data_IF_782474468064
#
_entry.id   IF_782474468064
#
_cell.length_a   1.000
_cell.length_b   1.000
_cell.length_c   1.000
_cell.angle_alpha   90.00
_cell.angle_beta   90.00
_cell.angle_gamma   90.00
#
_symmetry.space_group_name_H-M   'P 1'
#
loop_
_entity.id
_entity.type
_entity.pdbx_description
1 polymer ?
#
# COMPACT_ATOMS: atom_id res chain seq x y z
N UNK A 1 -2.03 -23.38 35.35
CA UNK A 1 -1.80 -22.39 34.40
C UNK A 1 -0.67 -21.98 33.36
N UNK A 2 0.54 -22.43 33.64
CA UNK A 2 1.52 -22.15 33.34
C UNK A 2 1.39 -22.74 31.09
N UNK A 3 1.13 -24.27 31.27
CA UNK A 3 0.71 -24.64 30.20
C UNK A 3 -0.47 -24.30 29.34
N UNK A 4 -1.82 -23.65 30.05
CA UNK A 4 -2.73 -22.86 29.09
C UNK A 4 -2.02 -21.76 28.71
N UNK A 5 -1.16 -20.74 29.40
CA UNK A 5 -0.54 -19.91 28.71
C UNK A 5 -0.08 -19.61 27.52
N UNK A 6 0.62 -20.70 27.89
CA UNK A 6 1.50 -21.17 26.68
C UNK A 6 0.84 -21.59 25.09
N UNK A 7 0.15 -22.79 25.60
CA UNK A 7 -1.05 -22.78 24.42
C UNK A 7 -1.55 -21.67 23.69
N UNK A 8 -2.02 -20.47 24.67
CA UNK A 8 -2.57 -19.24 24.19
C UNK A 8 -1.27 -18.31 23.35
N UNK A 9 -0.38 -18.49 23.94
CA UNK A 9 1.19 -17.82 22.92
C UNK A 9 0.87 -18.29 21.92
N UNK A 10 0.93 -19.70 22.03
CA UNK A 10 1.19 -20.14 20.86
C UNK A 10 0.40 -20.38 19.84
N UNK A 11 -1.14 -20.43 19.85
CA UNK A 11 -2.06 -19.88 18.89
C UNK A 11 -2.25 -18.70 18.65
N UNK A 12 -2.50 -17.51 19.52
CA UNK A 12 -1.92 -16.38 19.27
C UNK A 12 -1.29 -16.00 18.11
N UNK A 13 0.23 -16.53 18.18
CA UNK A 13 1.15 -16.32 17.13
C UNK A 13 1.10 -16.92 15.89
N UNK A 14 0.23 -18.01 15.94
CA UNK A 14 -0.19 -18.56 15.23
C UNK A 14 -0.92 -18.59 14.32
N UNK A 15 -1.99 -17.29 14.74
CA UNK A 15 -2.80 -16.86 13.95
C UNK A 15 -2.05 -15.85 12.82
N UNK A 16 -2.35 -15.95 11.61
CA UNK A 16 -1.21 -14.82 10.42
C UNK A 16 -1.80 -14.56 9.81
N UNK A 17 -2.07 -13.65 9.09
CA UNK A 17 -2.00 -13.00 7.99
C UNK A 17 -1.22 -13.46 6.59
N UNK A 18 -1.72 -14.52 5.46
CA UNK A 18 -0.75 -15.14 5.34
C UNK A 18 -1.06 -14.09 3.62
N UNK A 19 -1.87 -13.76 3.28
CA UNK A 19 -1.79 -12.62 2.13
C UNK A 19 -2.60 -11.19 2.72
N UNK A 20 -1.52 -10.32 2.63
CA UNK A 20 -2.09 -8.80 3.02
C UNK A 20 -3.30 -8.23 1.96
N UNK A 21 -4.05 -8.00 2.15
CA UNK A 21 -5.17 -6.91 1.41
C UNK A 21 -4.77 -6.39 0.31
N UNK A 22 -5.46 -6.83 -1.05
CA UNK A 22 -4.98 -6.60 -1.87
C UNK A 22 -6.13 -6.45 -2.96
N UNK A 23 -6.27 -5.49 -4.08
CA UNK A 23 -7.13 -5.37 -5.08
C UNK A 23 -7.01 -6.23 -5.96
N UNK A 24 -7.44 -7.32 -6.49
CA UNK A 24 -7.11 -8.04 -7.29
C UNK A 24 -7.10 -7.43 -9.22
N UNK A 25 -7.49 -6.20 -9.43
CA UNK A 25 -7.08 -5.32 -10.26
C UNK A 25 -5.66 -4.35 -10.30
N UNK A 26 -5.02 -4.72 -9.29
CA UNK A 26 -3.71 -3.85 -8.87
C UNK A 26 -3.02 -4.87 -7.80
N UNK A 27 -2.71 -6.44 -8.59
CA UNK A 27 -1.88 -6.98 -8.01
C UNK A 27 -0.42 -6.91 -7.31
N UNK A 28 -0.33 -5.67 -8.15
CA UNK A 28 1.47 -5.25 -7.76
C UNK A 28 1.71 -3.87 -6.77
N UNK A 29 0.24 -4.00 -6.19
CA UNK A 29 -0.47 -2.73 -5.13
C UNK A 29 -0.95 -2.90 -4.05
N UNK A 30 -0.38 -3.69 -2.91
CA UNK A 30 -0.50 -4.47 -2.10
C UNK A 30 -0.91 -3.31 -1.21
N UNK A 31 -2.17 -3.39 -0.17
CA UNK A 31 -2.54 -2.43 1.18
C UNK A 31 -2.94 -0.92 0.30
N UNK A 32 -3.09 -0.71 -0.78
CA UNK A 32 -3.97 0.63 -1.34
C UNK A 32 -5.07 -0.46 -1.85
N UNK A 33 -6.20 0.32 -1.16
CA UNK A 33 -7.89 -0.27 -1.01
C UNK A 33 -8.59 0.76 -1.68
N UNK A 34 -9.56 0.76 -2.84
CA UNK A 34 -9.94 1.88 -3.20
C UNK A 34 -11.82 1.02 -2.72
N UNK A 35 -12.23 2.18 -2.42
CA UNK A 35 -13.90 2.20 -1.54
C UNK A 35 -14.41 1.24 -2.80
N UNK A 36 -15.55 0.90 -2.34
CA UNK A 36 -16.67 0.30 -2.95
C UNK A 36 -15.92 -1.13 -4.07
N UNK A 37 -14.63 -1.30 -4.21
CA UNK A 37 -13.99 -2.21 -4.79
C UNK A 37 -13.80 -3.46 -4.23
N UNK A 38 -13.24 -4.33 -4.83
CA UNK A 38 -13.46 -5.66 -3.89
C UNK A 38 -12.06 -6.44 -3.70
N UNK A 39 -11.38 -6.74 -2.76
CA UNK A 39 -9.83 -6.75 -2.38
C UNK A 39 -10.03 -8.14 -1.63
N UNK A 40 -9.00 -8.99 -1.55
CA UNK A 40 -8.74 -10.06 -0.92
C UNK A 40 -7.86 -9.92 0.26
N UNK A 41 -8.01 -11.10 1.23
CA UNK A 41 -7.17 -11.11 1.90
C UNK A 41 -7.00 -12.89 2.65
N UNK A 42 -6.25 -13.21 3.46
CA UNK A 42 -5.98 -14.62 3.56
C UNK A 42 -5.32 -15.44 4.92
N UNK A 43 -6.04 -15.57 5.82
CA UNK A 43 -5.53 -15.91 6.83
C UNK A 43 -5.11 -17.11 7.18
N UNK A 44 -4.36 -17.49 7.66
CA UNK A 44 -3.35 -18.63 7.99
C UNK A 44 -3.53 -19.24 9.48
N UNK A 45 -4.47 -20.45 10.39
CA UNK A 45 -3.38 -20.87 11.14
C UNK A 45 -2.39 -21.52 11.32
N UNK A 46 -1.09 -21.35 11.84
CA UNK A 46 0.27 -22.08 11.51
C UNK A 46 0.03 -23.76 12.29
N UNK A 47 -0.68 -23.46 13.65
CA UNK A 47 -1.20 -25.07 14.33
C UNK A 47 -2.35 -25.52 13.05
N UNK A 48 -1.79 -26.76 12.97
CA UNK A 48 -2.64 -28.32 12.49
C UNK A 48 -2.87 -28.64 13.39
N UNK A 49 -4.41 -28.39 14.03
CA UNK A 49 -5.45 -29.07 14.26
C UNK A 49 -6.41 -29.70 13.26
N UNK A 50 -6.63 -30.95 13.15
CA UNK A 50 -8.03 -31.75 12.50
C UNK A 50 -9.18 -31.33 13.11
N UNK A 51 -9.79 -30.90 14.24
CA UNK A 51 -9.87 -30.80 15.15
C UNK A 51 -10.71 -29.61 14.96
N UNK A 52 -9.98 -28.67 14.32
CA UNK A 52 -10.21 -26.93 14.42
C UNK A 52 -11.29 -26.81 12.85
N UNK A 53 -10.84 -27.82 12.33
CA UNK A 53 -11.86 -27.89 11.00
C UNK A 53 -13.27 -27.19 10.36
N UNK A 54 -13.43 -26.44 10.16
CA UNK A 54 -14.55 -25.56 10.13
C UNK A 54 -15.70 -25.21 11.05
N UNK A 55 -14.59 -25.17 12.47
CA UNK A 55 -14.90 -24.47 13.72
C UNK A 55 -14.78 -23.66 13.87
N UNK A 56 -13.46 -22.75 13.26
CA UNK A 56 -13.29 -21.26 13.54
C UNK A 56 -14.11 -20.39 12.72
N UNK A 57 -14.96 -19.55 12.82
CA UNK A 57 -15.49 -18.32 12.00
C UNK A 57 -14.45 -17.28 12.50
N UNK A 58 -13.91 -16.77 11.19
CA UNK A 58 -13.30 -15.49 11.60
C UNK A 58 -13.88 -14.55 11.06
N UNK A 59 -13.73 -13.05 11.75
CA UNK A 59 -14.53 -12.21 11.36
C UNK A 59 -13.44 -10.81 10.91
N UNK A 60 -13.59 -9.75 9.82
CA UNK A 60 -12.57 -8.81 9.29
C UNK A 60 -13.34 -7.63 9.86
N UNK A 61 -12.48 -6.84 10.52
CA UNK A 61 -13.00 -5.46 10.57
C UNK A 61 -11.97 -4.25 10.96
N UNK A 62 -12.42 -3.33 10.63
CA UNK A 62 -10.94 -2.12 10.51
C UNK A 62 -11.66 -1.29 11.37
N UNK A 63 -10.53 -0.66 11.71
CA UNK A 63 -10.50 -0.04 12.55
C UNK A 63 -10.65 -0.14 14.15
N UNK A 64 -10.52 -1.17 14.23
CA UNK A 64 -10.75 -1.75 15.76
C UNK A 64 -9.87 -1.66 16.61
N UNK A 65 -10.43 -0.71 17.65
CA UNK A 65 -9.45 -0.54 18.67
C UNK A 65 -8.01 0.48 18.66
N UNK A 66 -8.28 1.41 17.61
CA UNK A 66 -7.20 2.29 17.58
C UNK A 66 -7.17 3.18 18.64
N UNK A 67 -6.27 3.19 19.31
CA UNK A 67 -6.02 4.19 20.33
C UNK A 67 -5.05 5.38 20.18
N UNK A 68 -4.26 5.49 19.31
CA UNK A 68 -3.04 5.81 19.18
C UNK A 68 -3.71 7.43 18.30
N UNK A 69 -4.97 7.26 17.83
CA UNK A 69 -5.38 9.22 17.18
C UNK A 69 -5.42 9.50 18.41
N UNK A 70 -4.95 10.59 17.80
CA UNK A 70 -4.39 12.38 18.69
C UNK A 70 -5.93 12.55 18.66
N UNK A 71 -6.30 13.26 20.39
CA UNK A 71 -7.80 13.84 19.79
C UNK A 71 -7.83 14.96 19.89
N UNK A 72 -8.91 15.40 19.42
CA UNK A 72 -8.98 16.52 18.14
C UNK A 72 -8.89 16.67 17.13
N UNK A 73 -8.39 15.74 16.49
CA UNK A 73 -7.92 15.22 14.95
C UNK A 73 -9.25 14.15 14.22
N UNK A 74 -10.23 14.91 13.01
CA UNK A 74 -10.51 13.81 12.12
C UNK A 74 -10.14 12.87 11.53
N UNK A 75 -10.56 11.94 11.90
CA UNK A 75 -9.83 10.78 10.84
C UNK A 75 -11.40 10.35 10.34
N UNK A 76 -11.09 9.82 8.89
CA UNK A 76 -12.08 9.01 7.95
C UNK A 76 -12.54 7.74 8.85
N UNK A 77 -14.31 7.25 8.72
CA UNK A 77 -14.17 5.86 9.22
C UNK A 77 -14.86 5.01 8.41
N UNK A 78 -14.40 3.63 8.07
CA UNK A 78 -14.79 2.88 7.24
C UNK A 78 -15.47 1.94 8.28
N UNK A 79 -16.72 1.18 6.88
CA UNK A 79 -17.05 -0.23 7.00
C UNK A 79 -16.66 -1.26 6.23
N UNK A 80 -16.74 -2.43 6.79
CA UNK A 80 -16.31 -3.68 5.94
C UNK A 80 -17.50 -4.07 5.68
N UNK A 81 -17.80 -4.09 3.98
CA UNK A 81 -19.35 -4.90 3.53
C UNK A 81 -18.82 -6.17 2.80
N UNK A 82 -19.61 -6.91 2.25
CA UNK A 82 -19.62 -8.42 1.58
C UNK A 82 -19.73 -9.29 2.81
N UNK A 83 -18.71 -10.38 2.05
CA UNK A 83 -18.77 -11.36 3.12
C UNK A 83 -17.57 -11.23 3.88
N UNK A 84 -17.90 -10.47 5.15
CA UNK A 84 -16.70 -10.07 6.42
C UNK A 84 -16.66 -11.12 7.36
N UNK A 85 -17.29 -12.34 7.41
CA UNK A 85 -17.41 -13.35 8.06
C UNK A 85 -17.33 -14.78 7.33
N UNK A 86 -16.03 -15.56 7.45
CA UNK A 86 -16.30 -16.59 6.90
C UNK A 86 -15.01 -17.40 7.63
N UNK A 87 -15.63 -19.25 7.70
CA UNK A 87 -15.65 -20.43 8.07
C UNK A 87 -14.19 -20.49 7.98
N UNK A 88 -13.00 -20.88 9.07
CA UNK A 88 -11.84 -21.49 8.21
C UNK A 88 -12.05 -23.14 8.01
N UNK A 89 -10.75 -23.40 7.11
CA UNK A 89 -10.87 -25.13 6.71
C UNK A 89 -9.68 -25.16 6.13
N UNK A 90 -9.73 -26.83 6.48
CA UNK A 90 -8.47 -27.17 5.97
C UNK A 90 -8.57 -27.19 3.99
N UNK A 91 -7.51 -26.46 3.70
CA UNK A 91 -6.95 -26.64 1.83
C UNK A 91 -6.66 -28.24 1.56
N UNK A 92 -7.16 -28.16 0.78
CA UNK A 92 -6.91 -29.72 -0.42
C UNK A 92 -5.75 -29.70 -0.87
N UNK A 93 -4.93 -28.29 -1.53
CA UNK A 93 -3.70 -28.62 -2.06
C UNK A 93 -2.33 -28.52 -1.27
N UNK A 94 -2.53 -27.95 0.42
CA UNK A 94 -1.46 -28.07 1.24
C UNK A 94 -1.51 -28.35 2.59
N UNK A 95 -3.05 -29.33 2.66
CA UNK A 95 -3.58 -29.25 4.07
C UNK A 95 -3.15 -28.15 5.38
N UNK A 96 -3.57 -27.04 4.74
CA UNK A 96 -3.61 -25.59 5.63
C UNK A 96 -4.78 -24.95 5.97
N UNK A 97 -4.89 -25.10 7.33
CA UNK A 97 -5.69 -24.51 7.75
C UNK A 97 -5.89 -23.20 7.64
N UNK A 98 -6.85 -22.55 6.95
CA UNK A 98 -6.51 -21.45 6.38
C UNK A 98 -7.91 -20.60 5.85
N UNK A 99 -7.99 -19.37 5.96
CA UNK A 99 -9.24 -18.41 5.29
C UNK A 99 -9.29 -17.77 4.26
N UNK A 100 -9.95 -17.38 3.12
CA UNK A 100 -9.84 -16.63 2.20
C UNK A 100 -10.79 -16.14 1.87
N UNK A 101 -10.62 -14.70 2.00
CA UNK A 101 -11.92 -13.61 1.93
C UNK A 101 -11.27 -12.77 0.71
N UNK A 102 -12.42 -13.16 -0.47
CA UNK A 102 -12.66 -12.67 -1.62
C UNK A 102 -13.43 -11.38 -1.99
N UNK A 103 -14.59 -11.33 -1.32
CA UNK A 103 -15.47 -10.40 -1.93
C UNK A 103 -15.78 -9.28 -0.41
N UNK A 104 -14.35 -8.91 0.12
CA UNK A 104 -14.92 -7.79 1.17
C UNK A 104 -14.25 -6.62 0.38
N UNK A 105 -15.07 -5.26 0.52
CA UNK A 105 -15.27 -4.10 -0.08
C UNK A 105 -15.04 -2.99 1.92
N UNK A 106 -14.65 -2.51 1.41
CA UNK A 106 -14.30 -0.67 2.29
C UNK A 106 -15.43 0.29 1.53
N UNK A 107 -16.54 0.69 3.22
CA UNK A 107 -17.07 1.88 2.52
C UNK A 107 -16.94 2.83 3.49
N UNK A 108 -16.92 4.19 3.15
CA UNK A 108 -16.68 5.28 3.73
C UNK A 108 -18.01 5.51 4.80
N UNK A 109 -17.55 6.00 6.22
CA UNK A 109 -18.93 5.98 7.25
C UNK A 109 -19.16 7.45 6.95
N UNK A 110 -20.06 7.84 6.11
CA UNK A 110 -20.72 9.06 6.70
C UNK A 110 -21.11 9.86 7.60
N UNK A 111 -20.20 10.77 8.65
CA UNK A 111 -21.51 11.07 9.40
C UNK A 111 -22.60 12.40 9.00
N UNK A 112 -23.68 11.79 9.72
CA UNK A 112 -24.82 12.77 9.38
C UNK A 112 -24.85 14.27 9.92
N UNK A 113 -23.49 14.42 10.43
CA UNK A 113 -23.65 15.96 10.88
C UNK A 113 -22.90 16.92 9.34
N UNK A 114 -23.26 17.74 8.60
CA UNK A 114 -22.57 17.76 7.71
C UNK A 114 -21.12 18.88 7.89
N UNK A 115 -20.45 19.01 8.58
CA UNK A 115 -18.73 19.33 8.87
C UNK A 115 -18.38 18.68 7.74
N UNK A 116 -17.54 19.48 6.59
CA UNK A 116 -16.39 18.77 6.13
C UNK A 116 -15.29 18.38 6.80
N UNK A 117 -15.24 17.26 6.86
CA UNK A 117 -13.85 16.97 8.09
C UNK A 117 -12.45 17.46 6.92
N UNK A 118 -12.15 18.54 7.11
CA UNK A 118 -10.72 18.76 7.21
C UNK A 118 -9.94 17.68 7.90
N UNK A 119 -9.70 16.47 7.22
CA UNK A 119 -8.94 15.42 7.57
C UNK A 119 -7.58 16.09 8.45
N UNK A 120 -7.19 15.51 9.15
CA UNK A 120 -5.67 15.62 10.20
C UNK A 120 -4.55 15.64 8.93
N UNK A 121 -4.76 14.53 7.56
CA UNK A 121 -3.72 13.93 7.05
C UNK A 121 -4.94 14.54 5.61
N UNK A 122 -3.78 14.11 4.68
CA UNK A 122 -4.47 14.02 3.14
C UNK A 122 -4.81 12.37 3.10
N UNK A 123 -5.70 12.26 2.12
CA UNK A 123 -6.62 10.74 2.11
C UNK A 123 -4.89 9.74 1.77
N UNK A 124 -4.09 10.56 1.01
CA UNK A 124 -3.42 9.06 0.49
C UNK A 124 -2.20 9.08 1.53
N UNK A 125 -2.14 9.90 2.72
CA UNK A 125 -1.38 9.80 4.33
C UNK A 125 -1.96 9.06 5.45
N UNK A 126 -3.64 8.72 5.26
CA UNK A 126 -4.13 8.32 6.08
C UNK A 126 -4.39 6.64 6.34
N UNK A 127 -3.66 6.40 7.21
CA UNK A 127 -3.72 4.99 7.49
C UNK A 127 -4.58 4.04 8.47
N UNK A 128 -5.24 3.10 8.03
CA UNK A 128 -6.15 2.51 8.83
C UNK A 128 -5.66 0.95 8.99
N UNK A 129 -6.07 0.11 9.82
CA UNK A 129 -5.55 -1.47 10.09
C UNK A 129 -7.00 -2.06 10.10
N UNK A 130 -6.94 -3.40 8.71
CA UNK A 130 -7.46 -4.15 8.92
C UNK A 130 -7.77 -5.28 9.93
N UNK A 131 -8.54 -5.50 10.94
CA UNK A 131 -8.23 -6.57 12.54
C UNK A 131 -9.21 -8.04 11.86
N UNK A 132 -8.63 -9.23 12.23
CA UNK A 132 -9.39 -10.46 12.18
C UNK A 132 -9.33 -10.86 13.20
N UNK A 133 -10.60 -11.64 13.43
CA UNK A 133 -10.96 -11.86 15.27
C UNK A 133 -11.60 -13.20 14.78
N UNK A 134 -11.05 -14.34 15.52
CA UNK A 134 -11.81 -15.32 16.09
C UNK A 134 -11.74 -16.13 17.26
N UNK A 135 -12.71 -16.91 17.61
CA UNK A 135 -12.71 -17.38 18.97
C UNK A 135 -12.88 -19.20 18.92
N UNK A 136 -11.80 -19.52 19.81
CA UNK A 136 -11.88 -20.92 19.74
C UNK A 136 -12.55 -21.61 20.78
N UNK A 137 -13.15 -22.74 21.07
CA UNK A 137 -13.94 -23.41 21.60
C UNK A 137 -13.38 -24.62 22.14
N UNK A 138 -12.25 -25.05 22.58
CA UNK A 138 -11.71 -26.44 22.60
C UNK A 138 -11.71 -26.80 24.55
N UNK A 139 -11.99 -28.23 24.34
CA UNK A 139 -12.08 -28.50 25.72
C UNK A 139 -12.28 -27.75 27.43
N UNK A 140 -13.16 -26.62 26.81
CA UNK A 140 -13.58 -26.22 27.80
C UNK A 140 -12.96 -24.75 28.16
N UNK A 141 -12.13 -24.88 27.25
CA UNK A 141 -11.17 -23.43 27.02
C UNK A 141 -11.85 -22.20 25.65
N UNK A 142 -11.69 -21.33 26.30
CA UNK A 142 -12.04 -19.92 25.53
C UNK A 142 -11.16 -19.16 24.78
N UNK A 143 -10.73 -19.20 23.86
CA UNK A 143 -9.67 -18.17 23.61
C UNK A 143 -9.82 -17.15 22.34
N UNK A 144 -9.46 -15.93 22.64
CA UNK A 144 -9.64 -15.49 21.41
C UNK A 144 -8.65 -14.53 21.38
N UNK A 145 -8.70 -14.74 19.63
CA UNK A 145 -7.58 -14.98 18.65
C UNK A 145 -7.27 -13.42 17.54
N UNK A 146 -6.69 -12.64 17.44
CA UNK A 146 -6.77 -11.87 16.53
C UNK A 146 -5.19 -11.32 15.75
N UNK A 147 -5.62 -11.19 14.62
CA UNK A 147 -4.10 -10.50 13.58
C UNK A 147 -4.82 -9.62 12.96
N UNK A 148 -4.03 -9.14 12.82
CA UNK A 148 -4.09 -7.43 12.03
C UNK A 148 -3.21 -7.57 10.69
N UNK A 149 -4.10 -6.74 9.61
CA UNK A 149 -3.00 -6.40 7.92
C UNK A 149 -1.89 -5.25 8.78
N UNK A 150 -0.64 -5.07 7.93
CA UNK A 150 -0.32 -3.63 7.68
C UNK A 150 -1.11 -2.52 7.61
N UNK A 151 -0.37 -1.65 7.74
CA UNK A 151 -1.18 -0.53 7.71
C UNK A 151 -1.75 -0.35 5.96
N UNK A 152 -3.27 0.35 6.05
CA UNK A 152 -3.74 0.30 4.38
C UNK A 152 -3.79 2.01 4.07
N UNK A 153 -3.69 2.46 3.17
CA UNK A 153 -4.82 3.33 2.62
C UNK A 153 -5.96 3.20 2.16
N UNK A 154 -6.70 3.88 1.89
CA UNK A 154 -8.14 3.66 1.65
C UNK A 154 -7.90 5.12 0.59
N UNK A 155 -8.53 4.87 -0.69
CA UNK A 155 -8.50 6.09 -1.56
C UNK A 155 -10.45 5.59 -2.23
N UNK A 156 -10.03 6.94 -3.16
CA UNK A 156 -12.03 7.15 -3.08
C UNK A 156 -11.67 6.84 -5.16
N UNK A 157 -10.73 7.41 -5.51
CA UNK A 157 -10.18 7.49 -7.07
C UNK A 157 -9.38 6.47 -7.16
N UNK A 158 -8.41 6.04 -7.89
CA UNK A 158 -7.66 5.45 -9.03
C UNK A 158 -6.15 6.39 -9.13
N UNK A 159 -6.92 7.80 -9.74
CA UNK A 159 -5.91 8.92 -9.69
C UNK A 159 -5.34 9.11 -7.85
N UNK A 160 -5.28 8.35 -7.47
CA UNK A 160 -5.02 8.62 -6.04
C UNK A 160 -4.32 7.40 -5.83
N UNK A 161 -4.19 6.45 -6.56
CA UNK A 161 -3.15 5.06 -6.16
C UNK A 161 -1.83 5.46 -6.08
N UNK A 162 -1.08 6.48 -7.04
CA UNK A 162 0.46 6.56 -7.21
C UNK A 162 0.69 7.14 -5.70
N UNK A 163 0.02 8.37 -5.17
CA UNK A 163 0.30 8.83 -3.64
C UNK A 163 0.12 7.56 -2.56
N UNK A 164 -1.09 6.92 -2.58
CA UNK A 164 -1.03 6.00 -2.12
C UNK A 164 0.05 4.81 -1.85
N UNK A 165 0.69 4.45 -3.03
CA UNK A 165 1.26 3.31 -3.04
C UNK A 165 2.64 3.78 -2.34
N UNK A 166 2.94 5.14 -2.88
CA UNK A 166 4.13 5.91 -1.94
C UNK A 166 4.22 6.27 -1.02
N UNK A 167 2.79 6.08 0.03
CA UNK A 167 2.66 6.15 1.17
C UNK A 167 2.96 5.00 2.01
N UNK A 168 2.17 3.80 1.43
CA UNK A 168 3.72 2.02 1.63
C UNK A 168 4.23 2.20 1.67
N UNK A 169 4.61 2.37 0.47
CA UNK A 169 6.35 2.35 0.63
C UNK A 169 7.21 3.17 1.37
N UNK A 170 6.87 4.10 1.93
CA UNK A 170 7.51 4.46 2.82
C UNK A 170 7.24 4.39 4.20
N UNK A 171 6.13 4.14 4.39
CA UNK A 171 5.99 2.96 5.77
C UNK A 171 6.88 2.07 6.04
N UNK A 172 6.36 0.79 5.15
CA UNK A 172 6.95 -0.49 5.06
C UNK A 172 8.85 -0.16 4.86
N UNK A 173 9.20 0.76 4.40
CA UNK A 173 10.80 0.99 4.17
C UNK A 173 11.66 1.01 6.08
N UNK A 174 10.49 2.17 5.86
CA UNK A 174 10.50 2.88 7.72
C UNK A 174 10.43 2.58 8.78
N UNK A 175 9.23 1.94 9.15
CA UNK A 175 8.17 1.03 10.31
C UNK A 175 8.16 -0.07 10.28
N UNK A 176 8.82 -0.74 11.73
CA UNK A 176 8.39 -2.33 11.89
C UNK A 176 7.58 -1.94 12.69
N UNK A 177 6.90 -1.18 13.40
CA UNK A 177 5.67 -1.06 14.13
C UNK A 177 4.22 -1.52 13.49
N UNK A 178 3.56 -2.71 13.37
CA UNK A 178 2.67 -3.25 12.66
C UNK A 178 1.28 -2.32 12.83
N UNK A 179 1.11 -1.56 13.71
CA UNK A 179 -0.26 -0.60 13.81
C UNK A 179 0.14 0.95 13.63
N UNK A 180 1.25 1.25 13.81
CA UNK A 180 1.59 2.74 13.88
C UNK A 180 0.95 3.86 12.85
N UNK A 181 -0.85 3.82 13.01
CA UNK A 181 -1.53 4.65 12.17
C UNK A 181 -1.21 6.26 12.01
N UNK A 182 -0.48 6.34 12.59
CA UNK A 182 0.01 8.06 13.10
C UNK A 182 1.19 8.11 12.54
N UNK A 183 2.29 7.45 11.74
CA UNK A 183 3.44 8.06 11.21
C UNK A 183 3.62 8.82 10.28
N UNK A 184 2.48 9.23 9.69
CA UNK A 184 2.64 10.48 8.82
C UNK A 184 2.36 11.89 9.35
N UNK A 185 1.87 11.76 10.90
CA UNK A 185 1.94 13.11 11.38
C UNK A 185 3.15 13.45 11.55
N UNK A 186 4.50 13.04 11.33
CA UNK A 186 5.90 13.29 11.45
C UNK A 186 6.70 11.81 11.13
N UNK A 187 6.65 12.15 9.79
CA UNK A 187 7.33 10.87 8.84
C UNK A 187 9.09 11.25 9.02
N UNK A 188 9.26 10.08 9.22
CA UNK A 188 11.36 9.96 9.21
C UNK A 188 11.78 10.41 7.63
N UNK A 189 12.64 10.90 7.61
CA UNK A 189 13.71 10.52 6.75
C UNK A 189 14.25 9.59 6.40
N UNK A 190 13.89 9.22 4.71
CA UNK A 190 14.64 7.80 4.35
C UNK A 190 15.92 8.48 4.29
N UNK A 191 16.95 6.95 4.75
CA UNK A 191 17.85 6.93 3.92
C UNK A 191 18.68 6.61 2.19
N UNK A 192 19.12 7.39 1.79
CA UNK A 192 19.45 7.02 0.30
C UNK A 192 19.34 5.76 0.00
N UNK A 193 20.56 5.18 0.44
CA UNK A 193 20.57 3.37 0.38
C UNK A 193 19.17 2.65 0.39
N UNK A 194 18.57 2.99 1.47
CA UNK A 194 17.34 1.94 2.02
C UNK A 194 16.21 2.22 0.68
N UNK A 195 16.29 3.74 0.21
CA UNK A 195 15.45 4.26 -0.95
C UNK A 195 15.53 3.69 -2.08
N UNK A 196 16.88 3.87 -2.60
CA UNK A 196 17.48 3.56 -3.83
C UNK A 196 16.99 1.94 -4.27
N UNK A 197 17.67 0.80 -3.31
CA UNK A 197 17.05 -0.04 -3.01
C UNK A 197 15.86 -0.67 -3.62
N UNK A 198 14.73 -0.49 -2.50
CA UNK A 198 13.49 0.04 -2.69
C UNK A 198 12.80 0.79 -4.08
N UNK A 199 13.50 1.53 -4.76
CA UNK A 199 13.02 2.12 -6.11
C UNK A 199 13.65 1.10 -6.97
N UNK A 200 14.79 0.67 -6.93
CA UNK A 200 15.09 -0.66 -7.44
C UNK A 200 13.89 -1.63 -8.07
N UNK A 201 13.87 -2.18 -6.17
CA UNK A 201 12.71 -3.03 -6.62
C UNK A 201 11.12 -3.17 -7.42
N UNK A 202 11.10 -1.61 -7.19
CA UNK A 202 10.02 -1.05 -7.58
C UNK A 202 9.94 -1.57 -9.45
N UNK A 203 10.85 -1.04 -10.14
CA UNK A 203 10.96 -1.08 -11.22
C UNK A 203 11.11 -2.89 -11.89
N UNK A 204 12.17 -3.41 -11.38
CA UNK A 204 11.90 -5.26 -11.17
C UNK A 204 10.99 -5.91 -11.02
N UNK A 205 10.29 -5.13 -9.73
CA UNK A 205 8.51 -5.67 -10.01
C UNK A 205 7.11 -5.79 -11.59
N UNK A 206 7.93 -4.77 -12.41
CA UNK A 206 7.30 -4.30 -13.70
C UNK A 206 7.97 -4.58 -14.69
N UNK A 207 9.61 -4.26 -15.13
CA UNK A 207 10.37 -4.59 -16.22
C UNK A 207 11.08 -5.59 -16.15
N UNK A 208 10.79 -6.31 -14.58
CA UNK A 208 11.90 -7.78 -15.01
C UNK A 208 13.13 -7.37 -14.51
N UNK A 209 13.90 -6.19 -14.72
CA UNK A 209 15.26 -5.86 -13.89
C UNK A 209 14.66 -4.76 -13.38
N UNK A 210 15.89 -4.50 -12.28
CA UNK A 210 16.08 -3.34 -11.39
C UNK A 210 16.71 -2.02 -12.06
N UNK A 211 16.93 -1.03 -11.50
CA UNK A 211 17.63 0.02 -11.69
C UNK A 211 19.38 -0.20 -11.11
N UNK A 212 20.35 0.03 -12.14
CA UNK A 212 21.50 0.64 -12.38
C UNK A 212 22.31 1.17 -11.20
N UNK A 213 23.47 1.01 -11.39
CA UNK A 213 24.20 2.80 -10.58
C UNK A 213 23.73 3.87 -10.75
N UNK A 214 24.34 3.91 -12.28
CA UNK A 214 24.33 4.89 -12.99
C UNK A 214 22.95 6.34 -13.42
N UNK A 215 21.90 5.05 -12.93
CA UNK A 215 20.38 5.03 -12.79
C UNK A 215 20.31 6.47 -11.19
N UNK A 216 20.45 5.28 -10.60
CA UNK A 216 20.32 5.69 -9.65
C UNK A 216 20.93 6.58 -8.77
N UNK A 217 22.15 6.73 -9.25
CA UNK A 217 23.05 8.01 -9.22
C UNK A 217 22.56 9.07 -9.73
N UNK A 218 21.91 9.16 -10.75
CA UNK A 218 21.19 10.16 -11.64
C UNK A 218 19.92 10.59 -10.76
N UNK A 219 18.93 9.39 -10.42
CA UNK A 219 18.08 10.04 -9.79
C UNK A 219 18.13 10.82 -7.76
N UNK A 220 19.20 10.24 -7.52
CA UNK A 220 19.59 10.72 -6.33
C UNK A 220 20.29 12.26 -6.43
N UNK A 221 21.10 12.68 -7.81
CA UNK A 221 21.18 14.09 -7.36
C UNK A 221 19.88 14.88 -8.72
N UNK A 222 18.95 14.42 -8.89
CA UNK A 222 18.08 15.00 -8.66
C UNK A 222 16.96 15.34 -7.99
N UNK A 223 16.87 14.58 -6.71
CA UNK A 223 16.57 14.68 -5.44
C UNK A 223 17.24 15.70 -4.47
N UNK A 224 18.50 15.30 -4.51
CA UNK A 224 19.32 15.98 -3.21
C UNK A 224 20.31 16.59 -4.42
N UNK A 225 20.44 17.15 -5.33
CA UNK A 225 21.84 17.54 -5.90
C UNK A 225 22.75 17.43 -5.64
N UNK A 226 23.88 18.01 -6.29
CA UNK A 226 25.08 17.46 -6.61
C UNK A 226 25.86 16.75 -4.92
N UNK A 227 26.13 15.95 -4.89
CA UNK A 227 27.01 15.27 -3.87
C UNK A 227 28.26 14.32 -4.03
N UNK A 228 29.41 14.41 -2.99
CA UNK A 228 30.06 13.09 -3.47
C UNK A 228 29.91 11.77 -2.81
N UNK A 229 29.11 11.80 -2.10
CA UNK A 229 28.45 10.25 -1.56
C UNK A 229 26.83 10.42 -1.07
N UNK A 230 26.09 9.67 -1.90
CA UNK A 230 24.63 9.78 -1.54
C UNK A 230 24.52 8.90 -0.57
N UNK A 231 25.40 7.31 -0.06
CA UNK A 231 24.84 6.62 0.68
C UNK A 231 24.21 6.88 2.02
N UNK A 232 24.91 8.01 2.59
CA UNK A 232 24.58 8.37 3.98
C UNK A 232 23.52 9.69 3.79
N UNK A 233 23.10 10.16 2.76
CA UNK A 233 21.88 11.34 2.95
C UNK A 233 20.71 10.58 2.80
N UNK A 234 19.81 11.58 3.73
CA UNK A 234 18.94 11.72 4.20
C UNK A 234 17.49 12.41 3.15
N UNK A 235 16.72 11.80 2.52
CA UNK A 235 15.88 12.20 1.97
C UNK A 235 14.20 12.41 3.08
N UNK A 236 13.62 13.56 2.65
CA UNK A 236 12.34 13.91 3.77
C UNK A 236 11.24 13.56 2.57
N UNK A 237 10.31 12.92 3.54
CA UNK A 237 9.03 12.55 2.83
C UNK A 237 8.68 13.49 1.64
N UNK A 238 8.43 15.08 2.09
CA UNK A 238 7.96 16.18 1.71
C UNK A 238 8.92 16.16 0.14
N UNK A 239 10.41 16.12 0.02
CA UNK A 239 11.02 15.70 -0.92
C UNK A 239 10.53 14.78 -1.98
N UNK A 240 10.98 13.42 -1.50
CA UNK A 240 9.77 12.64 -2.50
C UNK A 240 8.55 12.42 -3.11
N UNK A 241 7.72 12.75 -2.43
CA UNK A 241 6.19 12.72 -2.79
C UNK A 241 5.58 14.09 -2.47
N UNK A 242 6.16 15.44 -2.18
CA UNK A 242 5.29 16.50 -2.11
C UNK A 242 6.15 17.71 -2.96
N UNK A 243 7.02 18.12 -3.48
CA UNK A 243 7.92 18.41 -4.34
C UNK A 243 8.52 18.07 -5.70
N UNK A 244 7.96 19.15 -6.78
CA UNK A 244 8.55 19.58 -7.85
C UNK A 244 10.31 19.57 -8.15
N UNK A 245 10.20 18.47 -8.95
CA UNK A 245 11.90 18.35 -9.15
C UNK A 245 12.34 19.28 -10.71
N UNK A 246 11.45 20.85 -10.48
CA UNK A 246 11.75 22.00 -11.27
C UNK A 246 11.37 23.29 -10.95
N UNK A 247 12.33 23.48 -9.69
CA UNK A 247 13.31 24.69 -9.41
C UNK A 247 14.16 24.96 -9.76
N UNK A 248 14.47 25.04 -10.74
CA UNK A 248 15.76 25.38 -11.30
C UNK A 248 15.84 25.89 -12.73
N UNK A 249 15.38 27.02 -12.13
CA UNK A 249 15.53 28.72 -13.12
C UNK A 249 14.04 28.70 -14.05
N UNK A 250 13.44 29.79 -14.07
CA UNK A 250 12.16 29.87 -15.10
C UNK A 250 12.40 29.90 -16.54
N UNK A 251 11.34 29.88 -16.85
CA UNK A 251 11.12 30.50 -18.29
C UNK A 251 10.19 28.95 -18.98
N UNK A 252 9.36 29.96 -19.68
CA UNK A 252 8.33 29.25 -20.98
C UNK A 252 7.38 28.09 -20.84
N UNK A 253 6.16 28.04 -21.13
CA UNK A 253 5.01 27.39 -21.97
C UNK A 253 5.40 26.04 -22.10
N UNK A 254 3.77 25.51 -21.37
CA UNK A 254 3.49 24.06 -21.89
C UNK A 254 4.13 22.53 -21.57
N UNK A 255 4.49 22.38 -20.93
CA UNK A 255 5.38 21.27 -20.56
C UNK A 255 4.73 20.14 -19.58
N UNK A 256 4.53 19.05 -19.72
CA UNK A 256 4.20 17.87 -19.04
C UNK A 256 5.01 17.77 -17.63
N UNK A 257 4.32 18.22 -16.37
CA UNK A 257 5.09 17.83 -15.30
C UNK A 257 4.65 16.63 -14.76
N UNK A 258 5.68 15.81 -14.72
CA UNK A 258 6.10 14.69 -13.51
C UNK A 258 6.49 15.63 -12.34
N UNK A 259 5.50 15.38 -11.71
CA UNK A 259 5.55 16.74 -10.52
C UNK A 259 6.34 16.29 -9.22
N UNK A 260 6.42 14.43 -8.99
CA UNK A 260 7.58 14.44 -8.51
C UNK A 260 8.33 12.86 -8.48
N UNK A 261 9.06 12.62 -7.88
CA UNK A 261 9.65 11.08 -8.33
C UNK A 261 8.29 9.88 -8.21
N UNK A 262 7.70 9.84 -7.47
CA UNK A 262 6.47 9.10 -7.74
C UNK A 262 5.51 8.99 -8.68
N UNK A 263 5.70 10.00 -9.62
CA UNK A 263 4.81 10.47 -10.88
C UNK A 263 5.72 9.63 -11.97
N UNK A 264 7.08 9.50 -11.14
CA UNK A 264 8.15 8.87 -12.49
C UNK A 264 8.05 7.80 -12.30
N UNK A 265 7.83 6.82 -10.88
CA UNK A 265 7.97 5.38 -10.41
C UNK A 265 6.17 4.94 -11.10
N UNK A 266 5.32 5.95 -10.76
CA UNK A 266 3.85 5.24 -11.36
C UNK A 266 3.99 5.56 -13.22
N UNK A 267 5.19 5.79 -13.67
CA UNK A 267 4.67 6.09 -15.04
C UNK A 267 5.96 4.56 -15.65
N UNK A 268 6.61 3.81 -14.98
CA UNK A 268 7.69 3.25 -15.71
C UNK A 268 6.87 1.55 -15.96
N UNK A 269 5.31 1.41 -15.84
CA UNK A 269 4.73 0.11 -16.46
C UNK A 269 4.44 0.66 -18.24
N UNK A 270 4.48 1.86 -18.22
CA UNK A 270 3.76 2.49 -19.48
C UNK A 270 5.28 3.16 -19.82
N UNK A 271 6.33 3.20 -19.51
CA UNK A 271 7.20 4.01 -19.96
C UNK A 271 8.39 2.37 -20.50
N UNK A 272 7.98 1.49 -19.50
CA UNK A 272 9.13 0.61 -19.83
C UNK A 272 9.86 -0.13 -20.99
N UNK A 273 9.02 0.56 -22.20
CA UNK A 273 8.93 0.19 -23.22
C UNK A 273 10.03 1.40 -24.31
N UNK A 274 10.16 2.01 -23.49
CA UNK A 274 11.10 3.51 -24.04
C UNK A 274 12.53 3.30 -22.85
N UNK A 275 12.26 2.25 -21.71
CA UNK A 275 13.73 2.98 -20.89
C UNK A 275 14.78 1.67 -21.18
N UNK A 276 14.41 0.62 -22.43
CA UNK A 276 15.20 -0.11 -23.10
C UNK A 276 16.34 0.93 -23.25
N UNK A 277 15.78 1.99 -24.06
CA UNK A 277 16.65 3.19 -24.55
C UNK A 277 17.94 4.05 -23.78
N UNK A 278 18.08 3.65 -22.81
CA UNK A 278 19.23 4.55 -21.69
C UNK A 278 18.72 5.78 -21.09
N UNK A 279 19.31 5.80 -20.29
CA UNK A 279 19.11 7.50 -19.77
C UNK A 279 20.30 7.71 -20.38
N UNK A 280 20.20 8.68 -21.44
CA UNK A 280 21.37 9.61 -21.66
C UNK A 280 20.79 11.29 -21.55
N UNK A 281 21.88 12.07 -21.24
CA UNK A 281 21.71 13.49 -21.12
C UNK A 281 20.91 14.52 -21.68
N UNK A 282 19.76 15.01 -20.85
CA UNK A 282 19.27 16.13 -21.10
C UNK A 282 18.78 16.30 -23.16
N UNK A 283 19.50 15.86 -23.96
CA UNK A 283 19.12 15.99 -25.18
C UNK A 283 18.57 15.53 -26.44
N UNK A 284 18.17 14.27 -25.68
CA UNK A 284 17.43 13.09 -26.79
C UNK A 284 16.15 12.73 -26.01
N UNK A 285 15.60 13.29 -24.84
CA UNK A 285 14.46 13.03 -24.14
C UNK A 285 13.29 14.30 -24.43
N UNK A 286 14.04 15.19 -24.95
CA UNK A 286 12.55 16.10 -25.98
C UNK A 286 11.77 15.69 -26.77
N UNK A 287 11.96 14.25 -27.15
CA UNK A 287 11.08 13.79 -28.57
C UNK A 287 10.38 13.08 -27.98
N UNK A 288 10.62 12.00 -26.88
CA UNK A 288 9.49 11.21 -26.68
C UNK A 288 8.40 11.34 -25.55
N UNK A 289 8.75 12.43 -24.75
CA UNK A 289 7.52 12.88 -23.57
C UNK A 289 6.74 14.04 -24.04
N UNK A 290 6.75 14.49 -25.09
CA UNK A 290 5.86 15.36 -26.24
C UNK A 290 4.90 14.37 -26.55
N UNK A 291 4.82 12.87 -27.00
CA UNK A 291 3.68 12.42 -27.15
C UNK A 291 2.81 11.47 -26.51
N UNK A 292 3.13 11.66 -25.12
CA UNK A 292 1.89 11.02 -24.19
C UNK A 292 1.09 12.68 -23.45
N UNK A 293 0.98 13.92 -24.07
CA UNK A 293 0.03 14.74 -23.84
C UNK A 293 -1.62 14.42 -24.32
N UNK A 294 -2.10 13.51 -23.60
CA UNK A 294 -3.63 12.94 -23.90
C UNK A 294 -3.73 12.21 -25.26
N UNK A 295 -4.23 11.08 -25.18
CA UNK A 295 -4.66 10.15 -26.30
C UNK A 295 -5.05 8.56 -25.87
N UNK A 296 -5.69 9.01 -24.42
CA UNK A 296 -5.96 6.94 -24.47
C UNK A 296 -7.31 7.26 -23.77
N UNK A 297 -8.14 7.94 -24.50
CA UNK A 297 -9.89 8.44 -24.04
C UNK A 297 -10.85 8.88 -25.21
N UNK A 298 -10.18 8.13 -26.16
CA UNK A 298 -10.83 8.45 -27.19
C UNK A 298 -11.21 7.42 -28.35
N UNK A 299 -10.57 6.56 -28.25
CA UNK A 299 -10.97 5.13 -28.69
C UNK A 299 -11.67 3.50 -28.50
N UNK A 300 -12.83 4.03 -27.73
CA UNK A 300 -13.35 3.59 -27.02
C UNK A 300 -15.26 3.61 -27.67
N UNK A 301 -15.32 4.76 -28.60
CA UNK A 301 -16.27 5.37 -28.91
C UNK A 301 -17.16 4.94 -30.42
N UNK A 302 -15.84 4.60 -31.14
CA UNK A 302 -16.59 4.73 -32.82
C UNK A 302 -16.73 2.81 -33.02
N UNK A 303 -17.47 2.37 -32.73
CA UNK A 303 -17.67 0.77 -33.39
C UNK A 303 -19.51 0.70 -33.31
N UNK A 304 -19.98 1.39 -33.90
CA UNK A 304 -21.39 0.89 -34.26
C UNK A 304 -21.70 2.58 -35.09
N UNK A 305 -20.98 1.97 -36.52
CA UNK A 305 -22.18 2.05 -37.68
C UNK A 305 -21.50 2.24 -39.06
N UNK A 306 -21.72 0.98 -39.57
CA UNK A 306 -21.76 -0.14 -40.93
C UNK A 306 -21.40 -1.28 -40.99
#
# INVERSE_FOLDING_TARGET
>A
MKLIASIYLLLHSAFVLEQQPCMPTHPQRPLVLKTSVQFTAKIRLLVKLPELNYQLKVKACIDKEITERPPGKSFRRFNILGTNTKVMNIEEENGALAVDFRHLQVKEQRVMNGGRNEGALIVTEELHVITFETEIYHQGLKLDLETTSLPVIIISNVSQLPNGWASILWYNMLCSEQKNVTFFLNPPAANWKDLSEALSWQFSCVTSRGLNTDQLATLAEKLLGPQENYDNCLVPWTKFCKVSILDAHASSGTENRCHCINDFIFAVPVLAHLFNAGFVSRRTCHISLSLFGFGLMESLSLSRST
#
